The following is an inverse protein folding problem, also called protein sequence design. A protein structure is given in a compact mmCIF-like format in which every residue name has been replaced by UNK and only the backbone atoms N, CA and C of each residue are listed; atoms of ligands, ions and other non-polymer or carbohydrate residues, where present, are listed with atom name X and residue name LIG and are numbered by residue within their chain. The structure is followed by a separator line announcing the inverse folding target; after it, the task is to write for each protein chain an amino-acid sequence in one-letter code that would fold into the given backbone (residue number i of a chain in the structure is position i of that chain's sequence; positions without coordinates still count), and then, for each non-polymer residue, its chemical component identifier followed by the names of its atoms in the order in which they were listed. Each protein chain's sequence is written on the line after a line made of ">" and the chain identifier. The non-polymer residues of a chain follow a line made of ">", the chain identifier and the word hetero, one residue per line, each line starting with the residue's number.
data_IF_296226358293
#
_entry.id   IF_296226358293
#
_cell.length_a   1.000
_cell.length_b   1.000
_cell.length_c   1.000
_cell.angle_alpha   90.00
_cell.angle_beta   90.00
_cell.angle_gamma   90.00
#
_symmetry.space_group_name_H-M   'P 1'
#
loop_
_entity.id
_entity.type
_entity.pdbx_description
1 polymer ?
#
# COMPACT_ATOMS: atom_id res chain seq x y z
N UNK A 1 21.95 -2.60 9.76
CA UNK A 1 21.13 -4.03 9.34
C UNK A 1 21.13 -3.73 7.62
N UNK A 2 21.82 -4.55 7.16
CA UNK A 2 22.45 -4.76 5.90
C UNK A 2 20.83 -4.05 4.77
N UNK A 3 20.55 -3.35 3.89
CA UNK A 3 19.75 -3.17 2.83
C UNK A 3 20.08 -3.23 1.67
N UNK A 4 19.39 -4.75 1.46
CA UNK A 4 19.49 -5.05 0.47
C UNK A 4 18.65 -4.71 -0.91
N UNK A 5 19.96 -4.05 -2.18
CA UNK A 5 19.02 -3.20 -3.09
C UNK A 5 17.72 -4.03 -4.12
N UNK A 6 16.82 -3.26 -3.44
CA UNK A 6 15.51 -3.54 -3.88
C UNK A 6 15.12 -4.86 -3.20
N UNK A 7 15.40 -4.77 -1.74
CA UNK A 7 14.00 -5.41 -1.21
C UNK A 7 13.46 -4.77 -0.14
N UNK A 8 12.08 -4.89 0.46
CA UNK A 8 11.18 -4.51 1.37
C UNK A 8 11.95 -3.86 2.12
N UNK A 9 11.59 -3.14 2.68
CA UNK A 9 12.26 -2.33 3.93
C UNK A 9 11.75 -2.36 5.64
N UNK A 10 12.42 -2.27 6.15
CA UNK A 10 11.76 -2.78 7.86
C UNK A 10 10.41 -2.32 7.85
N UNK A 11 9.29 -3.46 8.67
CA UNK A 11 8.06 -2.80 8.93
C UNK A 11 8.15 -2.01 9.83
N UNK A 12 7.17 -0.50 9.07
CA UNK A 12 7.00 0.90 9.89
C UNK A 12 5.20 0.51 9.88
N UNK A 13 5.27 1.18 11.39
CA UNK A 13 3.60 1.82 11.37
C UNK A 13 3.21 2.51 10.11
N UNK A 14 1.76 2.29 10.20
CA UNK A 14 1.13 3.12 9.23
C UNK A 14 1.07 4.58 9.35
N UNK A 15 1.75 6.03 8.51
CA UNK A 15 1.68 7.15 8.74
C UNK A 15 0.13 8.04 8.06
N UNK A 16 0.04 9.28 8.25
CA UNK A 16 -1.48 9.92 7.78
C UNK A 16 -0.97 9.57 6.08
N UNK A 17 0.80 9.46 5.69
CA UNK A 17 0.76 9.66 3.86
C UNK A 17 0.28 8.11 3.39
N UNK A 18 0.59 6.83 4.30
CA UNK A 18 0.24 5.57 3.84
C UNK A 18 -1.04 5.67 3.63
N UNK A 19 -1.74 6.46 5.01
CA UNK A 19 -3.47 6.07 4.89
C UNK A 19 -4.35 6.48 3.97
N UNK A 20 -3.72 7.79 3.28
CA UNK A 20 -4.11 8.67 2.32
C UNK A 20 -4.05 7.74 0.85
N UNK A 21 -2.81 7.67 0.97
CA UNK A 21 -2.44 6.25 -0.64
C UNK A 21 -3.91 5.48 -0.37
N UNK A 22 -3.58 4.11 0.78
CA UNK A 22 -4.63 3.27 0.85
C UNK A 22 -6.40 3.99 0.23
N UNK A 23 -6.18 5.30 0.97
CA UNK A 23 -7.99 5.85 0.75
C UNK A 23 -8.10 6.32 -1.02
N UNK A 24 -7.31 6.69 -1.64
CA UNK A 24 -7.02 6.76 -2.94
C UNK A 24 -7.50 5.42 -4.05
N UNK A 25 -6.41 4.40 -3.67
CA UNK A 25 -6.71 2.98 -3.97
C UNK A 25 -8.01 2.58 -3.50
N UNK A 26 -8.60 2.65 -2.21
CA UNK A 26 -9.53 2.14 -1.70
C UNK A 26 -10.48 1.82 -2.99
N UNK A 27 -11.20 2.25 -3.70
CA UNK A 27 -11.91 2.65 -4.67
C UNK A 27 -12.02 0.92 -5.63
N UNK A 28 -10.26 0.90 -6.42
CA UNK A 28 -9.53 -0.27 -7.02
C UNK A 28 -9.28 -1.55 -6.15
N UNK A 29 -9.48 -1.29 -5.06
CA UNK A 29 -8.96 -2.34 -4.00
C UNK A 29 -10.48 -2.80 -3.84
N UNK A 30 -11.32 -2.46 -3.36
CA UNK A 30 -12.87 -2.89 -3.38
C UNK A 30 -13.45 -3.54 -4.43
N UNK A 31 -12.96 -2.92 -5.89
CA UNK A 31 -13.48 -3.45 -7.15
C UNK A 31 -12.85 -4.60 -7.69
N UNK A 32 -11.07 -4.65 -7.33
CA UNK A 32 -10.50 -6.26 -7.22
C UNK A 32 -10.68 -6.98 -6.13
N UNK A 33 -11.62 -6.96 -5.18
CA UNK A 33 -11.71 -7.77 -4.33
C UNK A 33 -13.26 -8.45 -4.31
N UNK A 34 -14.44 -7.99 -4.79
CA UNK A 34 -15.36 -7.99 -5.27
C UNK A 34 -16.18 -7.90 -4.12
N UNK A 35 -16.04 -6.82 -3.12
CA UNK A 35 -16.27 -6.73 -1.69
C UNK A 35 -16.23 -5.11 -1.47
N UNK A 36 -17.72 -4.61 -0.43
CA UNK A 36 -17.01 -3.38 -0.07
C UNK A 36 -16.35 -3.41 1.20
N UNK A 37 -15.25 -2.64 2.00
CA UNK A 37 -14.51 -2.72 3.28
C UNK A 37 -15.62 -1.39 3.64
N UNK A 38 -16.00 -1.99 4.76
CA UNK A 38 -16.90 -1.12 5.81
C UNK A 38 -15.67 -0.01 6.22
N UNK A 39 -14.75 -1.03 7.11
CA UNK A 39 -13.11 -0.01 7.61
C UNK A 39 -12.10 -0.09 6.71
N UNK A 40 -11.25 0.49 6.40
CA UNK A 40 -9.87 0.77 5.22
C UNK A 40 -8.82 1.33 6.32
N UNK A 41 -8.28 0.82 7.26
CA UNK A 41 -7.74 1.57 8.21
C UNK A 41 -6.36 0.93 7.91
N UNK A 42 -4.86 1.73 7.55
CA UNK A 42 -3.37 0.98 7.51
C UNK A 42 -3.13 0.86 8.61
N UNK A 43 -2.44 -0.11 8.94
CA UNK A 43 -1.42 -0.59 10.15
C UNK A 43 -0.23 -0.47 10.29
N UNK A 44 0.37 -0.95 9.51
CA UNK A 44 2.22 -1.57 9.12
C UNK A 44 2.28 -1.23 7.67
N UNK A 45 3.33 -0.75 7.02
CA UNK A 45 3.51 -0.84 5.92
C UNK A 45 4.93 -1.07 6.22
N UNK A 46 5.74 -1.80 4.76
CA UNK A 46 6.93 -1.84 4.07
C UNK A 46 7.19 -1.38 2.73
N UNK A 47 8.37 -1.01 2.24
CA UNK A 47 8.61 -0.12 1.12
C UNK A 47 9.66 -0.65 0.53
N UNK A 48 9.80 -0.90 -1.10
CA UNK A 48 10.59 -1.03 -1.51
C UNK A 48 10.96 -0.36 -2.43
N UNK A 49 12.27 0.30 -3.00
CA UNK A 49 12.49 1.24 -3.34
C UNK A 49 13.09 0.28 -5.24
N UNK A 50 12.65 0.74 -6.00
CA UNK A 50 12.65 0.60 -7.47
C UNK A 50 12.34 1.87 -8.52
N UNK A 51 12.25 1.69 -9.67
CA UNK A 51 11.82 3.03 -10.72
C UNK A 51 10.69 3.71 -10.18
N UNK A 52 10.94 3.93 -8.82
CA UNK A 52 9.68 4.46 -7.95
C UNK A 52 9.76 3.83 -6.38
N UNK A 53 8.72 3.26 -5.94
CA UNK A 53 8.56 3.15 -4.81
C UNK A 53 7.42 2.14 -4.50
N UNK A 54 7.46 0.51 -4.35
CA UNK A 54 6.34 -0.08 -4.05
C UNK A 54 6.69 -0.06 -2.67
N UNK A 55 4.86 0.05 -2.48
CA UNK A 55 4.40 0.24 -0.72
C UNK A 55 3.61 -1.24 -0.42
N UNK A 56 4.22 -2.29 0.02
CA UNK A 56 2.94 -3.20 1.16
C UNK A 56 2.46 -2.63 2.13
N UNK A 57 1.13 -2.57 2.58
CA UNK A 57 0.74 -2.16 3.42
C UNK A 57 -0.31 -2.53 3.89
N UNK A 58 0.04 -2.93 4.86
CA UNK A 58 -1.15 -3.91 5.87
C UNK A 58 -2.35 -2.87 6.05
N UNK A 59 -3.68 -3.39 5.89
CA UNK A 59 -4.71 -2.74 6.21
C UNK A 59 -5.86 -3.51 6.49
N UNK A 60 -6.34 -3.00 7.79
CA UNK A 60 -7.71 -3.65 8.39
C UNK A 60 -8.99 -3.35 7.66
N UNK A 61 -9.67 -4.57 7.35
CA UNK A 61 -10.36 -3.92 6.84
C UNK A 61 -12.22 -4.25 7.82
N UNK A 62 -12.37 -4.58 9.01
CA UNK A 62 -12.98 -4.80 9.71
C UNK A 62 -13.03 -6.43 9.84
N UNK A 63 -14.16 -6.37 11.50
CA UNK A 63 -14.23 -8.28 11.96
C UNK A 63 -12.98 -8.48 12.12
N UNK A 64 -11.50 -7.69 12.52
CA UNK A 64 -10.54 -8.74 12.51
C UNK A 64 -9.91 -9.37 11.61
N UNK A 65 -9.99 -9.13 10.16
CA UNK A 65 -9.41 -9.27 8.64
C UNK A 65 -8.96 -8.21 8.17
N UNK A 66 -7.54 -8.18 7.83
CA UNK A 66 -6.74 -7.80 7.31
C UNK A 66 -6.31 -8.25 5.60
N UNK A 67 -5.87 -7.01 4.82
CA UNK A 67 -5.43 -7.43 3.29
C UNK A 67 -4.69 -6.88 3.43
N UNK A 68 -3.47 -7.66 2.58
CA UNK A 68 -1.87 -6.46 2.22
C UNK A 68 -2.42 -5.90 0.50
N UNK A 69 -1.88 -4.92 0.77
CA UNK A 69 -1.99 -4.10 -0.67
C UNK A 69 -0.59 -3.96 -0.73
N UNK A 70 -0.67 -3.80 -2.37
CA UNK A 70 0.79 -3.76 -3.23
C UNK A 70 0.47 -2.41 -3.63
N UNK A 71 1.34 -1.39 -3.67
CA UNK A 71 0.93 -0.16 -4.53
C UNK A 71 1.86 0.32 -5.02
N UNK A 72 2.22 0.86 -6.07
CA UNK A 72 3.00 1.15 -7.05
C UNK A 72 3.38 2.95 -6.94
N UNK A 73 3.90 3.55 -6.38
CA UNK A 73 3.87 4.98 -6.79
C UNK A 73 5.54 5.38 -7.43
N UNK A 74 5.04 5.64 -8.34
CA UNK A 74 6.28 5.79 -9.72
C UNK A 74 7.14 7.27 -9.37
N UNK A 75 8.03 7.18 -9.92
CA UNK A 75 8.65 8.77 -9.95
C UNK A 75 8.00 9.97 -10.35
N UNK A 76 8.54 11.19 -9.62
CA UNK A 76 7.53 12.43 -10.40
C UNK A 76 7.60 13.09 -11.70
N UNK A 77 8.26 12.09 -12.44
CA UNK A 77 9.04 12.65 -13.79
C UNK A 77 7.95 11.87 -14.71
N UNK A 78 6.84 10.48 -13.99
CA UNK A 78 6.54 9.50 -14.71
C UNK A 78 5.15 9.48 -14.45
N UNK A 79 4.30 10.75 -13.81
CA UNK A 79 2.88 11.56 -13.98
C UNK A 79 2.28 11.21 -12.28
N UNK A 80 3.52 11.05 -11.45
CA UNK A 80 2.08 11.10 -10.36
C UNK A 80 1.23 10.03 -9.69
N UNK A 81 1.03 9.17 -10.92
CA UNK A 81 0.22 8.17 -10.41
C UNK A 81 0.00 7.02 -9.91
N UNK A 82 -0.70 6.90 -8.72
CA UNK A 82 -0.61 5.54 -7.63
C UNK A 82 -1.33 4.20 -8.52
N UNK A 83 -0.78 3.13 -8.31
CA UNK A 83 -1.00 1.88 -9.22
C UNK A 83 -1.16 0.56 -8.16
N UNK A 84 -2.73 0.08 -7.90
CA UNK A 84 -2.71 -1.18 -7.38
C UNK A 84 -2.35 -1.81 -8.37
N UNK A 85 -1.00 -2.56 -7.51
CA UNK A 85 -0.91 -4.05 -8.01
C UNK A 85 -1.33 -5.18 -7.50
N UNK A 86 -1.95 -5.49 -6.29
CA UNK A 86 -2.30 -5.71 -5.74
C UNK A 86 -3.20 -6.48 -4.23
N UNK A 87 -4.11 -7.17 -4.28
CA UNK A 87 -4.60 -7.18 -3.43
C UNK A 87 -5.01 -8.96 -1.94
#
# INVERSE_FOLDING_TARGET
>A
MSTIVGGPSEVKQATPEVQKICDEIKHEAEEKAGKKFDVFVAKSFTTQVVAGTNYFIKVHVGRDKFINLSVHKPLPCNGHKLQLLGI
#
